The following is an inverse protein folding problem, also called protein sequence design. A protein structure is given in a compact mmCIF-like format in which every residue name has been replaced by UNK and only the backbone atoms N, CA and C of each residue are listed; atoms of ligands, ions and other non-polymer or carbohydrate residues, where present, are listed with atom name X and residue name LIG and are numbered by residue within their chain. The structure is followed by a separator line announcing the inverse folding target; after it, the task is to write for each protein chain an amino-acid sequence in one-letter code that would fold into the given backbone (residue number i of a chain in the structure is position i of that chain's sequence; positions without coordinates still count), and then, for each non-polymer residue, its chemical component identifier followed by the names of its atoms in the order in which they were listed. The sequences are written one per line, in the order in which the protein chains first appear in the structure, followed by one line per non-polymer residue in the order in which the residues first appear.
data_IF_599722782107
#
_entry.id   IF_599722782107
#
_cell.length_a   1.000
_cell.length_b   1.000
_cell.length_c   1.000
_cell.angle_alpha   90.00
_cell.angle_beta   90.00
_cell.angle_gamma   90.00
#
_symmetry.space_group_name_H-M   'P 1'
#
loop_
_entity.id
_entity.type
_entity.pdbx_description
1 polymer ?
#
# COMPACT_ATOMS: atom_id res chain seq x y z
N UNK A 1 -6.37 14.40 12.59
CA UNK A 1 -5.89 14.32 10.69
C UNK A 1 -5.27 13.08 10.26
N UNK A 2 -6.37 12.35 8.97
CA UNK A 2 -5.81 11.94 8.31
C UNK A 2 -5.12 11.69 7.03
N UNK A 3 -3.85 11.38 6.51
CA UNK A 3 -3.58 11.80 4.64
C UNK A 3 -3.97 10.29 4.16
N UNK A 4 -4.80 10.75 3.38
CA UNK A 4 -4.97 9.04 2.72
C UNK A 4 -3.88 9.18 1.18
N UNK A 5 -2.71 8.22 1.40
CA UNK A 5 -2.18 7.73 0.08
C UNK A 5 -2.76 7.30 -0.91
N UNK A 6 -2.95 7.70 -2.20
CA UNK A 6 -3.83 6.65 -3.16
C UNK A 6 -3.21 6.68 -4.43
N UNK A 7 -2.96 5.26 -4.66
CA UNK A 7 -2.44 4.85 -6.14
C UNK A 7 -3.24 4.12 -7.30
N UNK A 8 -3.60 5.06 -8.43
CA UNK A 8 -4.84 4.39 -9.37
C UNK A 8 -4.14 4.49 -10.57
N UNK A 9 -4.69 3.54 -11.62
CA UNK A 9 -4.20 3.31 -12.85
C UNK A 9 -5.54 2.98 -14.13
N UNK A 10 -6.77 2.45 -13.30
CA UNK A 10 -7.86 2.36 -14.01
C UNK A 10 -9.02 2.79 -13.05
N UNK A 11 -9.89 2.05 -13.88
CA UNK A 11 -11.58 2.32 -13.14
C UNK A 11 -11.55 3.27 -12.49
N UNK A 12 -12.09 4.34 -13.20
CA UNK A 12 -12.56 6.13 -12.85
C UNK A 12 -13.39 5.77 -11.52
N UNK A 13 -14.83 4.84 -11.92
CA UNK A 13 -16.34 5.15 -10.98
C UNK A 13 -15.86 4.27 -10.02
N UNK A 14 -14.72 3.23 -10.03
CA UNK A 14 -14.42 2.70 -8.53
C UNK A 14 -13.70 3.57 -7.30
N UNK A 15 -12.66 4.31 -8.25
CA UNK A 15 -11.50 5.14 -7.84
C UNK A 15 -12.82 6.71 -7.14
N UNK A 16 -13.80 7.31 -7.84
CA UNK A 16 -14.85 7.97 -7.24
C UNK A 16 -16.02 7.30 -6.05
N UNK A 17 -16.05 6.25 -6.20
CA UNK A 17 -16.63 5.59 -5.32
C UNK A 17 -15.51 5.33 -3.48
N UNK A 18 -14.76 5.43 -3.93
CA UNK A 18 -13.61 5.04 -3.08
C UNK A 18 -13.44 6.89 -2.52
N UNK A 19 -13.41 7.59 -3.40
CA UNK A 19 -13.17 9.16 -3.39
C UNK A 19 -14.10 9.20 -2.11
N UNK A 20 -15.58 9.47 -2.61
CA UNK A 20 -16.55 9.55 -1.67
C UNK A 20 -16.88 8.99 -0.50
N UNK A 21 -16.52 7.83 -0.20
CA UNK A 21 -15.93 6.99 0.89
C UNK A 21 -15.09 7.89 1.93
N UNK A 22 -13.99 8.74 1.58
CA UNK A 22 -13.13 8.94 2.25
C UNK A 22 -13.31 10.82 2.27
N UNK A 23 -14.04 11.67 1.63
CA UNK A 23 -14.20 12.54 1.21
C UNK A 23 -14.72 13.49 3.06
N UNK A 24 -13.83 13.61 3.99
CA UNK A 24 -14.07 14.11 5.29
C UNK A 24 -12.83 15.54 5.63
N UNK A 25 -13.53 16.32 6.16
CA UNK A 25 -12.87 17.77 6.50
C UNK A 25 -11.51 17.61 7.37
N UNK A 26 -11.63 15.90 7.74
CA UNK A 26 -10.54 15.51 9.16
C UNK A 26 -9.60 14.96 7.94
N UNK A 27 -9.38 14.65 6.66
CA UNK A 27 -8.60 13.77 5.70
C UNK A 27 -7.83 15.06 4.71
N UNK A 28 -7.04 14.57 4.42
CA UNK A 28 -6.29 15.19 3.16
C UNK A 28 -5.81 13.76 2.50
N UNK A 29 -5.98 13.85 1.10
CA UNK A 29 -5.84 13.28 -0.08
C UNK A 29 -4.92 13.01 -0.98
N UNK A 30 -3.61 12.55 -1.17
CA UNK A 30 -2.61 12.27 -2.14
C UNK A 30 -2.72 11.79 -3.05
N UNK A 31 -2.79 11.94 -4.38
CA UNK A 31 -3.11 10.88 -5.24
C UNK A 31 -2.23 10.77 -6.34
N UNK A 32 -1.45 9.51 -6.68
CA UNK A 32 -0.80 9.36 -7.79
C UNK A 32 -1.69 8.70 -9.31
N UNK A 33 -1.81 9.23 -10.09
CA UNK A 33 -2.26 8.50 -11.04
C UNK A 33 -1.31 7.80 -11.92
N UNK A 34 -1.12 6.79 -12.54
CA UNK A 34 -0.26 6.16 -13.74
C UNK A 34 0.48 6.89 -14.43
N UNK A 35 0.68 6.97 -15.01
CA UNK A 35 1.47 8.25 -16.35
C UNK A 35 0.74 7.39 -17.52
N UNK A 36 0.47 6.26 -17.45
CA UNK A 36 -0.36 5.46 -18.64
C UNK A 36 -1.54 5.55 -18.55
N UNK A 37 -2.63 5.80 -17.62
CA UNK A 37 -3.36 6.00 -17.60
C UNK A 37 -4.13 7.23 -18.05
N UNK A 38 -5.42 7.05 -18.89
CA UNK A 38 -6.61 7.91 -19.01
C UNK A 38 -7.56 8.24 -18.21
N UNK A 39 -7.10 8.68 -16.61
CA UNK A 39 -7.76 8.71 -15.82
C UNK A 39 -7.55 10.64 -15.89
N UNK A 40 -9.14 10.99 -15.73
CA UNK A 40 -9.05 12.74 -15.84
C UNK A 40 -9.02 13.32 -14.50
N UNK A 41 -7.81 14.14 -14.42
CA UNK A 41 -7.66 15.20 -13.04
C UNK A 41 -9.17 15.98 -12.76
N UNK A 42 -9.75 16.58 -13.92
CA UNK A 42 -10.80 17.55 -13.33
C UNK A 42 -11.51 16.77 -13.00
N UNK A 43 -12.30 15.92 -13.54
CA UNK A 43 -13.22 15.07 -12.67
C UNK A 43 -13.16 14.07 -11.76
N UNK A 44 -11.76 14.05 -11.28
CA UNK A 44 -11.49 13.63 -9.18
C UNK A 44 -11.86 14.92 -8.78
N UNK A 45 -11.09 15.96 -9.51
CA UNK A 45 -10.94 16.83 -8.29
C UNK A 45 -13.08 17.50 -8.13
N UNK A 46 -13.35 17.18 -8.91
CA UNK A 46 -14.97 17.86 -9.08
C UNK A 46 -15.89 16.68 -7.88
N UNK A 47 -15.26 15.39 -7.53
CA UNK A 47 -15.96 14.06 -6.53
C UNK A 47 -16.04 15.22 -5.16
N UNK A 48 -14.60 15.83 -4.88
CA UNK A 48 -14.40 16.03 -3.15
C UNK A 48 -14.94 17.42 -2.53
N UNK A 49 -15.52 17.50 -1.96
CA UNK A 49 -16.52 18.43 -1.06
C UNK A 49 -15.65 19.00 -0.11
N UNK A 50 -15.08 17.73 1.11
CA UNK A 50 -14.69 18.43 2.64
C UNK A 50 -13.61 18.29 2.14
N UNK A 51 -12.94 17.14 1.67
CA UNK A 51 -11.41 16.66 1.51
C UNK A 51 -10.32 17.78 0.24
N UNK A 52 -9.18 18.27 1.43
CA UNK A 52 -8.18 18.91 0.40
C UNK A 52 -7.92 17.57 -0.44
N UNK A 53 -7.40 17.77 -2.17
CA UNK A 53 -6.90 17.02 -2.93
C UNK A 53 -5.56 17.47 -3.40
N UNK A 54 -4.60 16.75 -3.49
CA UNK A 54 -3.37 16.93 -4.12
C UNK A 54 -2.95 15.97 -5.09
N UNK A 55 -2.39 16.01 -5.97
CA UNK A 55 -2.32 14.71 -7.18
C UNK A 55 -0.30 15.25 -6.97
N UNK A 56 0.27 14.28 -7.32
CA UNK A 56 1.60 14.03 -7.55
C UNK A 56 2.14 13.74 -8.49
N UNK A 57 3.41 14.27 -9.24
CA UNK A 57 3.55 13.93 -10.32
C UNK A 57 3.54 12.18 -10.90
N UNK A 58 2.78 12.93 -12.36
CA UNK A 58 2.76 10.97 -12.61
C UNK A 58 4.08 10.61 -13.41
N UNK A 59 3.90 9.06 -13.05
CA UNK A 59 5.30 8.25 -13.33
C UNK A 59 4.11 7.12 -13.36
N UNK A 60 5.21 6.28 -14.74
CA UNK A 60 4.92 4.65 -15.21
C UNK A 60 4.92 3.82 -13.96
N UNK A 61 4.30 3.40 -13.47
CA UNK A 61 5.16 2.40 -12.57
C UNK A 61 4.63 0.47 -13.08
N UNK A 62 6.25 0.19 -13.20
CA UNK A 62 6.18 -0.84 -13.59
C UNK A 62 5.71 -2.08 -12.63
N UNK A 63 5.09 -2.61 -12.54
CA UNK A 63 4.78 -4.21 -11.51
C UNK A 63 6.17 -4.96 -11.11
N UNK A 64 5.98 -4.64 -9.81
CA UNK A 64 7.09 -5.43 -9.02
C UNK A 64 8.77 -4.39 -9.13
N UNK A 65 8.72 -3.56 -10.22
CA UNK A 65 9.97 -2.72 -10.17
C UNK A 65 9.74 -1.67 -9.36
N UNK A 66 11.05 -1.12 -9.25
CA UNK A 66 11.24 -0.52 -7.77
C UNK A 66 10.13 1.04 -8.38
N UNK A 67 9.93 1.65 -9.36
CA UNK A 67 8.99 2.74 -9.82
C UNK A 67 7.64 2.70 -8.40
N UNK A 68 7.27 1.65 -7.95
CA UNK A 68 6.28 1.59 -6.71
C UNK A 68 6.94 2.43 -5.35
N UNK A 69 7.64 1.92 -4.82
CA UNK A 69 8.11 2.54 -4.01
C UNK A 69 8.50 3.98 -4.16
N UNK A 70 9.11 4.32 -5.70
CA UNK A 70 9.34 5.62 -5.78
C UNK A 70 8.16 6.45 -5.29
N UNK A 71 7.02 6.32 -6.10
CA UNK A 71 5.27 6.60 -6.01
C UNK A 71 5.23 6.70 -4.85
N UNK A 72 5.00 5.98 -4.06
CA UNK A 72 5.22 6.22 -2.48
C UNK A 72 5.84 6.91 -1.78
N UNK A 73 6.92 7.51 -1.92
CA UNK A 73 7.76 8.23 -1.79
C UNK A 73 7.50 9.89 -1.91
N UNK A 74 7.02 10.03 -3.54
CA UNK A 74 6.19 11.17 -4.18
C UNK A 74 4.94 11.28 -3.13
N UNK A 75 4.37 10.52 -2.74
CA UNK A 75 3.00 10.41 -1.93
C UNK A 75 3.70 11.14 -0.42
N UNK A 76 4.25 10.11 0.01
CA UNK A 76 4.97 10.70 1.39
C UNK A 76 5.23 12.04 1.35
N UNK A 77 6.14 12.49 0.93
CA UNK A 77 7.21 13.70 0.72
C UNK A 77 5.85 14.48 0.64
N UNK A 78 5.15 14.63 -0.39
CA UNK A 78 3.66 15.83 -0.94
C UNK A 78 3.24 15.69 0.56
N UNK A 79 2.44 14.84 1.05
CA UNK A 79 1.67 14.96 2.12
C UNK A 79 2.61 15.53 3.67
N UNK A 80 3.64 15.14 3.56
CA UNK A 80 4.76 16.51 4.87
C UNK A 80 5.28 17.57 4.05
N UNK A 81 5.00 18.12 2.71
CA UNK A 81 5.59 19.18 2.48
C UNK A 81 4.75 20.44 2.88
N UNK A 82 3.42 19.70 2.49
CA UNK A 82 2.14 20.68 3.20
C UNK A 82 2.68 21.38 4.08
N UNK A 83 3.16 21.16 5.26
CA UNK A 83 3.50 21.77 6.57
C UNK A 83 2.35 21.10 7.43
N UNK A 84 1.59 20.01 7.35
CA UNK A 84 0.32 19.32 7.98
C UNK A 84 1.06 18.42 8.91
N UNK A 85 -0.05 18.17 9.82
CA UNK A 85 0.78 17.19 10.91
C UNK A 85 -0.82 16.21 10.90
N UNK A 86 -0.62 15.03 10.63
CA UNK A 86 -1.78 13.85 10.44
C UNK A 86 -0.67 12.62 11.69
N UNK A 87 -1.99 12.33 12.19
CA UNK A 87 -1.97 11.22 13.39
C UNK A 87 -1.79 10.10 12.60
N UNK A 88 -2.55 9.57 11.81
CA UNK A 88 -2.11 8.30 10.65
C UNK A 88 -1.58 8.66 9.10
N UNK A 89 -1.68 8.06 8.82
CA UNK A 89 -0.97 7.75 7.12
C UNK A 89 -1.50 6.54 6.40
N UNK A 90 -2.27 6.48 5.55
CA UNK A 90 -3.00 5.35 4.83
C UNK A 90 -2.43 4.76 3.53
N UNK A 91 -1.85 4.25 3.26
CA UNK A 91 -1.54 3.39 1.35
C UNK A 91 -2.73 2.54 0.85
N UNK A 92 -3.17 3.05 0.28
CA UNK A 92 -4.44 2.64 -0.36
C UNK A 92 -3.91 2.47 -1.83
N UNK A 93 -4.89 1.61 -2.16
CA UNK A 93 -5.15 1.67 -4.11
C UNK A 93 -6.70 2.20 -4.53
N UNK A 94 -6.63 2.51 -5.70
CA UNK A 94 -7.39 2.36 -6.60
C UNK A 94 -8.80 2.03 -6.64
N UNK A 95 -8.30 0.52 -6.07
CA UNK A 95 -9.07 -0.74 -6.41
C UNK A 95 -9.27 -1.27 -5.29
N UNK A 96 -9.41 -0.40 -4.28
CA UNK A 96 -9.52 -0.51 -2.92
C UNK A 96 -10.90 0.51 -1.87
N UNK A 97 -11.52 0.06 -1.16
CA UNK A 97 -13.12 0.84 -0.85
C UNK A 97 -12.81 0.53 1.31
N UNK A 98 -12.97 1.51 1.68
CA UNK A 98 -13.59 1.34 3.33
C UNK A 98 -14.63 0.67 3.80
N UNK A 99 -14.45 0.17 4.44
CA UNK A 99 -15.86 -0.86 4.51
C UNK A 99 -16.36 -0.02 6.08
N UNK A 100 -15.75 0.83 6.47
CA UNK A 100 -16.30 1.64 7.73
C UNK A 100 -16.58 2.98 7.24
N UNK A 101 -17.48 3.78 8.28
CA UNK A 101 -17.58 5.23 8.13
C UNK A 101 -16.26 6.11 7.99
N UNK A 102 -16.49 6.95 7.91
CA UNK A 102 -15.05 7.96 8.23
C UNK A 102 -15.16 8.41 10.01
N UNK A 103 -16.47 8.51 10.30
CA UNK A 103 -16.33 8.31 11.88
C UNK A 103 -16.09 7.43 12.53
N UNK A 104 -16.29 6.10 11.95
CA UNK A 104 -15.78 5.09 12.58
C UNK A 104 -14.68 4.68 12.72
N UNK A 105 -14.10 5.29 11.35
CA UNK A 105 -12.27 4.76 10.91
C UNK A 105 -11.54 5.81 11.81
N UNK A 106 -12.09 7.15 12.19
CA UNK A 106 -11.63 8.10 13.09
C UNK A 106 -11.45 7.42 14.13
N UNK A 107 -12.35 7.15 15.13
CA UNK A 107 -12.41 6.62 16.26
C UNK A 107 -11.52 5.21 16.44
N UNK A 108 -11.30 4.25 15.30
CA UNK A 108 -10.65 3.24 15.66
C UNK A 108 -9.49 3.74 15.81
N UNK A 109 -8.74 4.73 15.24
CA UNK A 109 -7.40 5.77 14.65
C UNK A 109 -7.15 6.16 16.43
N UNK A 110 -8.00 7.40 16.87
CA UNK A 110 -8.16 7.26 18.16
C UNK A 110 -7.69 6.29 19.64
N UNK A 111 -9.00 5.39 19.12
CA UNK A 111 -8.19 4.44 20.27
C UNK A 111 -6.89 3.74 20.40
N UNK A 112 -6.60 3.21 19.35
CA UNK A 112 -5.34 2.86 19.30
C UNK A 112 -4.35 3.49 18.74
N UNK A 113 -4.06 5.18 19.01
CA UNK A 113 -3.27 6.18 18.87
C UNK A 113 -1.99 5.40 19.31
N UNK A 114 -0.88 6.07 17.86
CA UNK A 114 0.22 6.04 18.26
C UNK A 114 0.83 3.94 17.84
N UNK A 115 -0.44 3.23 17.67
CA UNK A 115 0.48 2.14 17.02
C UNK A 115 0.06 2.23 15.24
N UNK A 116 1.09 1.26 14.96
CA UNK A 116 1.95 1.18 13.59
C UNK A 116 0.83 -0.41 12.99
N UNK A 117 0.25 -0.05 11.98
CA UNK A 117 -0.36 -1.17 11.26
C UNK A 117 0.03 -1.81 10.19
N UNK A 118 1.08 -2.34 10.32
CA UNK A 118 2.05 -2.90 9.05
C UNK A 118 2.12 -4.14 8.91
N UNK A 119 1.65 -4.96 8.50
CA UNK A 119 1.77 -6.61 7.60
C UNK A 119 3.07 -7.13 7.67
N UNK A 120 3.29 -8.59 8.69
CA UNK A 120 4.48 -9.62 8.55
C UNK A 120 3.98 -10.53 7.76
N UNK A 121 4.54 -11.02 7.10
CA UNK A 121 3.76 -12.26 6.30
C UNK A 121 4.53 -13.65 7.00
N UNK A 122 5.54 -13.87 7.82
CA UNK A 122 6.65 -14.38 8.43
C UNK A 122 7.18 -14.00 10.06
N UNK A 123 7.96 -14.70 10.70
CA UNK A 123 8.99 -14.15 11.48
C UNK A 123 10.26 -13.86 11.14
N UNK A 124 10.56 -14.73 10.04
CA UNK A 124 11.93 -14.51 9.02
C UNK A 124 11.29 -14.64 7.69
N UNK A 125 11.86 -13.92 6.68
CA UNK A 125 11.58 -14.69 5.43
C UNK A 125 12.49 -15.37 5.01
N UNK A 126 11.80 -16.36 3.95
CA UNK A 126 12.12 -17.72 3.85
C UNK A 126 13.82 -17.13 2.73
N UNK A 127 14.35 -18.08 2.66
CA UNK A 127 15.87 -18.07 1.67
C UNK A 127 15.64 -17.28 0.36
N UNK A 128 14.55 -17.79 -0.43
CA UNK A 128 13.77 -17.60 -1.67
C UNK A 128 13.48 -15.79 -1.73
N UNK A 129 12.72 -15.36 -0.68
CA UNK A 129 12.69 -13.78 -0.54
C UNK A 129 13.73 -13.29 -0.19
N UNK A 130 14.57 -13.57 0.36
CA UNK A 130 15.63 -12.70 0.54
C UNK A 130 16.66 -12.66 -0.23
N UNK A 131 16.57 -13.98 -1.44
CA UNK A 131 17.40 -13.71 -2.46
C UNK A 131 16.67 -12.61 -3.36
N UNK A 132 15.50 -12.15 -3.42
CA UNK A 132 14.99 -10.91 -4.15
C UNK A 132 15.73 -9.85 -3.59
N UNK A 133 16.16 -8.96 -2.34
CA UNK A 133 17.02 -8.30 -2.03
C UNK A 133 17.98 -8.69 -2.23
N UNK A 134 18.75 -9.97 -1.15
CA UNK A 134 20.19 -9.94 -1.39
C UNK A 134 20.86 -9.89 -2.87
N UNK A 135 19.84 -10.13 -4.18
CA UNK A 135 21.37 -10.08 -5.35
C UNK A 135 20.54 -8.66 -5.96
N UNK A 136 21.19 -8.50 -6.97
CA UNK A 136 20.58 -7.19 -8.23
C UNK A 136 19.63 -8.22 -8.86
N UNK A 137 18.46 -7.32 -9.60
CA UNK A 137 17.04 -7.25 -10.48
C UNK A 137 17.37 -6.23 -11.13
N UNK A 138 17.93 -6.38 -12.16
CA UNK A 138 18.08 -5.12 -13.00
C UNK A 138 16.68 -5.39 -14.22
N UNK A 139 16.22 -6.26 -14.34
CA UNK A 139 15.11 -6.58 -15.48
C UNK A 139 13.57 -6.51 -14.27
N UNK A 140 13.93 -6.52 -13.03
CA UNK A 140 12.56 -6.21 -12.13
C UNK A 140 11.72 -5.08 -13.12
N UNK A 141 10.40 -5.29 -12.74
CA UNK A 141 9.29 -4.37 -13.27
C UNK A 141 8.75 -4.54 -14.67
N UNK A 142 8.76 -5.51 -15.41
CA UNK A 142 8.62 -6.36 -16.64
C UNK A 142 7.78 -7.78 -16.35
N UNK A 143 6.81 -7.90 -16.58
CA UNK A 143 5.82 -9.39 -16.35
C UNK A 143 5.98 -9.77 -17.98
N UNK A 144 7.08 -10.05 -18.64
CA UNK A 144 7.60 -11.15 -19.62
C UNK A 144 8.22 -11.97 -19.49
N UNK A 145 8.20 -13.35 -20.72
CA UNK A 145 8.62 -14.47 -20.43
C UNK A 145 10.15 -14.55 -20.20
N UNK A 146 10.64 -13.63 -20.97
CA UNK A 146 11.87 -12.90 -21.10
C UNK A 146 12.80 -12.68 -19.86
N UNK A 147 12.03 -11.47 -18.97
CA UNK A 147 12.70 -10.85 -17.84
C UNK A 147 12.28 -11.99 -16.79
N UNK A 148 11.38 -13.22 -16.86
CA UNK A 148 11.53 -14.06 -15.82
C UNK A 148 12.77 -15.16 -15.96
N UNK A 149 13.28 -15.01 -17.29
CA UNK A 149 14.55 -15.80 -17.78
C UNK A 149 15.80 -14.87 -16.56
N UNK A 150 15.75 -13.75 -17.37
CA UNK A 150 17.03 -13.02 -16.90
C UNK A 150 16.62 -12.80 -15.32
N UNK A 151 15.72 -12.64 -14.47
CA UNK A 151 15.64 -12.66 -13.31
C UNK A 151 16.37 -13.97 -12.33
N UNK A 152 15.94 -14.86 -13.10
CA UNK A 152 16.24 -16.37 -12.79
C UNK A 152 17.80 -16.25 -12.93
N UNK A 153 18.48 -15.80 -13.91
CA UNK A 153 19.79 -15.65 -14.55
C UNK A 153 20.67 -15.13 -13.34
N UNK A 154 19.95 -13.73 -12.99
CA UNK A 154 20.62 -13.02 -12.52
C UNK A 154 20.85 -13.31 -10.86
N UNK A 155 20.15 -14.00 -10.30
CA UNK A 155 19.67 -14.87 -8.91
C UNK A 155 21.11 -15.77 -9.25
N UNK A 156 21.46 -16.47 -10.19
CA UNK A 156 22.04 -17.67 -10.24
C UNK A 156 23.77 -16.70 -10.28
N UNK A 157 23.52 -16.54 -10.85
CA UNK A 157 24.98 -14.95 -11.25
C UNK A 157 25.34 -14.22 -9.95
N UNK A 158 24.62 -14.25 -8.83
CA UNK A 158 24.80 -13.32 -7.72
C UNK A 158 24.98 -14.62 -6.55
N UNK A 159 24.28 -15.87 -6.75
CA UNK A 159 25.06 -17.17 -5.97
C UNK A 159 26.34 -17.20 -6.13
N UNK A 160 26.71 -17.51 -7.79
CA UNK A 160 27.89 -17.73 -7.98
C UNK A 160 29.09 -17.22 -7.53
N UNK A 161 28.63 -15.46 -7.63
CA UNK A 161 29.35 -14.32 -7.13
C UNK A 161 29.77 -14.05 -5.88
N UNK A 162 28.76 -14.74 -5.10
CA UNK A 162 28.90 -14.76 -3.49
C UNK A 162 28.42 -13.19 -2.83
N UNK A 163 27.49 -12.48 -4.04
CA UNK A 163 27.11 -10.71 -4.19
C UNK A 163 26.02 -11.70 -2.66
N UNK A 164 25.87 -10.35 -1.82
CA UNK A 164 25.08 -9.72 -0.06
C UNK A 164 24.89 -8.57 -0.46
N UNK A 165 23.88 -7.80 -0.56
CA UNK A 165 23.46 -6.56 -0.13
C UNK A 165 22.99 -6.12 0.92
N UNK A 166 22.64 -7.29 2.01
CA UNK A 166 21.62 -7.21 3.21
C UNK A 166 22.57 -7.34 4.29
N UNK A 167 24.07 -7.48 3.68
CA UNK A 167 25.05 -7.89 4.97
C UNK A 167 24.83 -6.82 6.46
N UNK A 168 24.17 -6.88 7.44
CA UNK A 168 24.20 -6.18 9.00
C UNK A 168 23.33 -5.46 8.67
N UNK A 169 22.05 -6.05 7.81
CA UNK A 169 20.76 -5.30 8.07
C UNK A 169 19.77 -6.83 8.05
N UNK A 170 18.72 -6.33 9.40
CA UNK A 170 17.37 -7.36 9.66
C UNK A 170 16.69 -6.82 8.22
N UNK A 171 16.55 -8.02 7.33
CA UNK A 171 15.07 -7.25 6.50
C UNK A 171 14.15 -8.35 6.82
N UNK A 172 13.09 -7.77 6.64
CA UNK A 172 11.56 -8.23 6.75
C UNK A 172 10.88 -8.04 5.45
N UNK A 173 10.02 -8.65 5.24
CA UNK A 173 8.92 -8.83 4.41
C UNK A 173 7.52 -8.62 4.42
N UNK A 174 6.56 -8.28 3.90
CA UNK A 174 5.00 -7.94 4.28
C UNK A 174 4.19 -7.17 3.26
N UNK A 175 2.95 -7.15 3.42
CA UNK A 175 2.32 -6.31 2.44
C UNK A 175 3.04 -4.74 1.95
N UNK A 176 2.34 -4.23 0.95
CA UNK A 176 2.81 -2.98 0.81
C UNK A 176 1.65 -2.12 1.35
N UNK A 177 0.32 -2.50 1.92
CA UNK A 177 -0.75 -1.47 1.86
C UNK A 177 -0.38 -1.52 3.92
N UNK A 178 -0.68 -0.46 4.18
CA UNK A 178 -0.34 0.28 5.62
C UNK A 178 -0.88 1.25 6.07
N UNK A 179 -1.19 1.27 7.21
CA UNK A 179 -1.67 2.68 8.26
C UNK A 179 -0.44 2.71 9.22
N UNK A 180 -0.30 4.00 9.50
CA UNK A 180 0.85 4.44 9.99
C UNK A 180 1.17 5.58 10.91
N UNK A 181 1.49 5.96 11.86
CA UNK A 181 1.26 6.71 12.17
C UNK A 181 2.41 8.34 12.00
N UNK A 182 1.85 9.60 11.88
CA UNK A 182 2.59 10.30 10.90
C UNK A 182 4.12 10.32 11.60
N UNK A 183 4.16 9.92 12.76
CA UNK A 183 5.68 9.91 13.09
C UNK A 183 6.41 9.06 12.52
N UNK A 184 6.27 7.68 12.76
CA UNK A 184 6.65 6.70 11.56
C UNK A 184 6.70 7.06 10.12
N UNK A 185 6.03 7.64 9.42
CA UNK A 185 5.97 8.13 8.01
C UNK A 185 6.73 9.30 7.58
N UNK A 186 6.97 10.36 8.83
CA UNK A 186 8.21 11.60 8.64
C UNK A 186 9.54 10.46 9.27
N UNK A 187 9.75 9.22 9.83
CA UNK A 187 10.75 8.68 10.17
C UNK A 187 11.26 7.67 9.16
N UNK A 188 10.24 7.43 8.09
CA UNK A 188 9.85 6.92 6.52
C UNK A 188 10.70 7.29 5.90
N UNK A 189 10.42 8.73 5.37
CA UNK A 189 10.85 10.04 4.69
C UNK A 189 12.28 9.92 4.75
N UNK A 190 12.88 10.25 5.94
CA UNK A 190 14.26 10.22 6.61
C UNK A 190 15.14 9.33 6.12
N UNK A 191 14.74 8.39 6.16
CA UNK A 191 15.33 6.69 5.54
C UNK A 191 15.30 6.54 3.97
N UNK A 192 14.81 7.67 3.21
CA UNK A 192 14.70 7.85 1.69
C UNK A 192 16.45 7.07 1.31
N UNK A 193 17.50 7.99 1.50
CA UNK A 193 18.58 7.39 1.08
C UNK A 193 18.84 5.91 1.19
N UNK A 194 18.57 5.36 2.61
CA UNK A 194 18.74 4.20 2.37
C UNK A 194 17.81 2.95 1.94
N UNK A 195 16.58 3.51 1.77
CA UNK A 195 15.92 2.54 0.92
C UNK A 195 16.13 2.59 -0.75
N UNK A 196 16.57 3.44 -0.97
CA UNK A 196 16.74 3.85 -2.18
C UNK A 196 17.83 3.12 -2.81
N UNK A 197 19.19 3.19 -1.73
CA UNK A 197 20.61 2.40 -2.09
C UNK A 197 19.69 0.60 -1.98
N UNK A 198 19.36 0.62 -1.03
CA UNK A 198 19.49 -0.78 -0.82
C UNK A 198 17.96 -1.75 -1.22
N UNK A 199 16.95 -1.07 -1.59
CA UNK A 199 15.93 -1.38 -2.41
C UNK A 199 15.70 -1.41 -4.31
N UNK A 200 16.57 -0.58 -4.84
CA UNK A 200 16.39 0.00 -6.29
C UNK A 200 16.41 -0.85 -6.95
N UNK A 201 17.27 -1.92 -6.72
CA UNK A 201 17.59 -3.30 -7.65
C UNK A 201 16.99 -4.70 -7.17
N UNK A 202 15.78 -4.09 -6.33
CA UNK A 202 15.66 -5.26 -5.71
C UNK A 202 14.20 -5.89 -6.49
N UNK A 203 13.64 -7.23 -6.61
CA UNK A 203 12.42 -7.52 -7.35
C UNK A 203 11.26 -7.65 -6.55
N UNK A 204 10.29 -6.78 -6.55
CA UNK A 204 8.80 -6.30 -5.81
C UNK A 204 9.22 -6.03 -4.26
N UNK A 205 10.38 -4.42 -4.59
CA UNK A 205 10.74 -3.83 -3.38
C UNK A 205 9.51 -3.26 -2.37
N UNK A 206 8.60 -2.74 -2.55
CA UNK A 206 7.20 -2.50 -1.98
C UNK A 206 6.79 -3.67 -1.00
N UNK A 207 7.23 -5.04 -1.06
CA UNK A 207 6.33 -6.19 0.23
C UNK A 207 7.98 -5.68 1.37
N UNK A 208 8.79 -4.89 0.89
CA UNK A 208 10.13 -5.22 2.06
C UNK A 208 10.86 -3.80 2.83
N UNK A 209 10.57 -2.94 1.93
CA UNK A 209 10.99 -1.77 2.33
C UNK A 209 11.01 -1.15 3.60
N UNK A 210 9.23 -1.05 3.65
CA UNK A 210 8.06 -0.46 4.99
C UNK A 210 8.56 -1.15 6.58
N UNK A 211 8.71 -2.74 5.92
CA UNK A 211 8.90 -3.95 7.12
C UNK A 211 10.25 -3.44 7.52
N UNK A 212 11.42 -3.62 6.46
CA UNK A 212 12.36 -3.77 6.92
C UNK A 212 12.81 -2.38 7.87
N UNK A 213 12.40 -1.19 7.23
CA UNK A 213 12.79 0.23 8.13
C UNK A 213 11.82 0.37 9.20
N UNK A 214 11.21 -0.18 9.73
CA UNK A 214 10.20 -0.21 11.20
C UNK A 214 10.87 -1.22 11.79
N UNK A 215 11.14 -2.43 11.53
CA UNK A 215 11.36 -3.45 12.27
C UNK A 215 13.18 -2.87 12.59
N UNK A 216 13.73 -2.20 12.07
CA UNK A 216 15.25 -1.49 12.64
C UNK A 216 15.14 -0.13 13.27
N UNK A 217 13.89 -0.22 13.74
CA UNK A 217 13.81 1.10 14.55
C UNK A 217 12.70 1.11 15.78
N UNK A 218 12.53 1.94 16.64
CA UNK A 218 12.18 1.97 17.84
C UNK A 218 10.32 2.30 17.69
N UNK A 219 10.24 2.53 16.26
CA UNK A 219 8.63 1.67 15.61
C UNK A 219 7.93 0.35 16.30
N UNK A 220 9.21 -0.46 15.60
CA UNK A 220 9.03 -1.57 16.00
C UNK A 220 8.01 -2.75 17.61
N UNK A 221 8.45 -1.38 18.52
CA UNK A 221 7.19 -2.13 19.56
C UNK A 221 6.21 -1.63 19.46
N UNK A 222 6.00 -0.57 18.82
CA UNK A 222 4.30 -0.30 18.65
C UNK A 222 3.48 -0.86 17.11
N UNK A 223 4.10 -2.10 17.11
CA UNK A 223 3.30 -2.71 16.20
C UNK A 223 1.96 -2.82 16.78
N UNK A 224 0.53 -2.63 15.85
CA UNK A 224 -0.96 -3.20 16.50
C UNK A 224 -0.78 -4.58 16.70
N UNK A 225 -0.16 -5.41 15.67
CA UNK A 225 -0.13 -6.86 15.43
C UNK A 225 1.59 -7.33 15.46
N UNK A 226 1.77 -8.13 16.87
CA UNK A 226 2.61 -9.16 16.90
C UNK A 226 2.60 -9.89 15.91
N UNK A 227 1.90 -10.66 15.17
CA UNK A 227 1.58 -12.25 15.17
C UNK A 227 2.30 -11.78 13.81
N UNK A 228 3.06 -12.98 12.97
CA UNK A 228 4.04 -13.25 11.61
C UNK A 228 2.85 -14.20 10.70
N UNK A 229 2.16 -14.16 10.03
CA UNK A 229 1.16 -14.94 9.19
C UNK A 229 0.91 -14.01 8.13
N UNK A 230 -0.15 -15.01 6.91
CA UNK A 230 -0.84 -13.95 6.11
C UNK A 230 -2.27 -13.79 6.26
N UNK A 231 -2.33 -13.38 6.93
CA UNK A 231 -3.11 -12.46 7.40
C UNK A 231 -3.00 -10.99 7.62
N UNK A 232 -4.05 -10.53 7.01
CA UNK A 232 -3.74 -8.91 6.41
C UNK A 232 -4.63 -8.15 7.19
N UNK A 233 -5.47 -8.44 8.56
CA UNK A 233 -6.04 -7.82 9.85
C UNK A 233 -4.87 -6.51 10.40
N UNK A 234 -3.36 -7.41 10.52
CA UNK A 234 -2.36 -6.74 11.22
C UNK A 234 -2.16 -5.31 10.28
N UNK A 235 -2.62 -5.51 9.16
CA UNK A 235 -2.82 -3.59 8.18
C UNK A 235 -4.39 -3.20 8.32
N UNK A 236 -4.87 -3.92 8.92
CA UNK A 236 -6.67 -3.50 8.67
C UNK A 236 -7.25 -3.49 7.28
N UNK A 237 -6.64 -4.70 6.60
CA UNK A 237 -7.30 -4.86 4.88
C UNK A 237 -7.82 -6.43 4.79
N UNK A 238 -8.77 -6.23 4.10
CA UNK A 238 -9.13 -7.96 4.04
C UNK A 238 -9.00 -8.29 2.59
N UNK A 239 -8.18 -8.92 2.69
CA UNK A 239 -7.48 -9.48 1.17
C UNK A 239 -7.58 -11.11 0.92
N UNK A 240 -8.42 -11.41 0.23
CA UNK A 240 -8.28 -13.04 -0.17
C UNK A 240 -7.18 -13.82 -1.39
N UNK A 241 -6.43 -14.20 -0.56
CA UNK A 241 -5.43 -15.04 -1.38
C UNK A 241 -5.91 -15.85 -1.40
N UNK A 242 -6.82 -16.57 -1.19
CA UNK A 242 -7.09 -18.30 -1.34
C UNK A 242 -7.93 -18.63 -2.42
N UNK A 243 -8.96 -17.38 -2.75
CA UNK A 243 -10.06 -17.69 -4.28
C UNK A 243 -9.15 -17.15 -5.24
N UNK A 244 -7.94 -16.20 -5.38
CA UNK A 244 -7.39 -15.22 -6.09
C UNK A 244 -5.75 -14.87 -5.42
N UNK A 245 -5.23 -14.11 -6.70
CA UNK A 245 -4.03 -13.41 -6.59
C UNK A 245 -4.01 -11.91 -6.89
N UNK A 246 -4.48 -11.14 -5.94
CA UNK A 246 -5.92 -11.20 -4.97
C UNK A 246 -7.38 -11.91 -5.60
N UNK A 247 -8.28 -11.74 -4.72
CA UNK A 247 -9.11 -12.05 -5.22
C UNK A 247 -10.16 -10.91 -5.17
N UNK A 248 -11.31 -10.61 -6.46
CA UNK A 248 -11.62 -9.70 -6.93
C UNK A 248 -13.23 -9.97 -6.05
N UNK A 249 -13.71 -8.81 -5.40
CA UNK A 249 -14.93 -9.24 -4.39
C UNK A 249 -16.35 -9.14 -5.36
N UNK A 250 -16.83 -10.06 -5.26
CA UNK A 250 -18.42 -9.64 -5.52
C UNK A 250 -19.60 -9.42 -5.22
N UNK A 251 -20.78 -9.48 -5.00
CA UNK A 251 -21.94 -9.26 -4.29
C UNK A 251 -22.22 -10.11 -3.52
N UNK A 252 -21.88 -11.60 -3.35
CA UNK A 252 -22.60 -12.52 -2.28
C UNK A 252 -21.04 -12.56 -1.34
N UNK A 253 -20.00 -11.62 -1.35
CA UNK A 253 -19.17 -11.47 -0.32
C UNK A 253 -19.49 -10.20 0.47
N UNK A 254 -20.74 -9.57 0.42
CA UNK A 254 -20.94 -8.71 1.11
C UNK A 254 -21.23 -9.05 2.64
N UNK A 255 -21.52 -9.53 3.47
CA UNK A 255 -21.49 -9.69 4.73
C UNK A 255 -20.25 -10.35 4.95
N UNK A 256 -19.60 -11.36 4.55
CA UNK A 256 -18.46 -11.72 4.85
C UNK A 256 -17.66 -10.49 5.19
N UNK A 257 -17.36 -9.60 3.67
CA UNK A 257 -16.42 -7.79 4.10
C UNK A 257 -16.89 -7.21 5.67
N UNK A 258 -18.16 -6.74 5.41
CA UNK A 258 -18.70 -5.99 6.40
C UNK A 258 -18.39 -6.61 7.79
N UNK A 259 -18.51 -7.86 8.07
CA UNK A 259 -18.27 -8.34 9.33
C UNK A 259 -16.79 -8.73 9.35
N UNK A 260 -16.14 -9.05 9.08
CA UNK A 260 -14.30 -9.09 8.54
C UNK A 260 -14.06 -7.92 9.55
N UNK A 261 -14.25 -7.10 10.15
CA UNK A 261 -13.71 -6.33 11.84
C UNK A 261 -12.18 -5.42 10.90
N UNK A 262 -11.79 -5.50 9.18
CA UNK A 262 -11.44 -4.51 9.39
C UNK A 262 -11.82 -3.38 8.70
N UNK A 263 -11.00 -2.36 8.41
CA UNK A 263 -11.14 -1.01 7.91
C UNK A 263 -11.48 -1.17 6.05
N UNK A 264 -10.40 -2.06 6.09
CA UNK A 264 -10.66 -1.37 4.07
C UNK A 264 -10.57 -2.88 3.94
N UNK A 265 -10.88 -3.10 2.35
CA UNK A 265 -10.87 -4.05 1.77
C UNK A 265 -10.49 -3.99 0.22
N UNK A 266 -9.78 -5.09 -0.11
CA UNK A 266 -9.26 -5.50 -1.67
C UNK A 266 -9.65 -6.69 -1.98
N UNK A 267 -9.60 -6.96 -3.48
CA UNK A 267 -9.55 -5.67 -4.36
C UNK A 267 -11.29 -5.62 -5.26
N UNK A 268 -11.49 -4.59 -5.21
CA UNK A 268 -13.08 -4.14 -5.92
C UNK A 268 -12.47 -4.14 -7.56
N UNK A 269 -13.90 -4.33 -9.06
CA UNK A 269 -13.68 -4.14 -9.67
C UNK A 269 -15.17 -3.98 -10.91
N UNK A 270 -15.48 -3.11 -10.63
CA UNK A 270 -16.79 -2.31 -11.48
C UNK A 270 -16.97 -2.96 -12.87
N UNK A 271 -16.22 -3.27 -13.42
CA UNK A 271 -15.95 -4.53 -14.77
C UNK A 271 -16.73 -6.02 -14.16
N UNK A 272 -15.95 -6.59 -12.89
CA UNK A 272 -16.28 -8.12 -12.74
C UNK A 272 -17.48 -7.48 -11.78
N UNK A 273 -18.05 -7.03 -11.05
CA UNK A 273 -19.38 -6.93 -10.32
C UNK A 273 -18.95 -5.30 -9.48
N UNK A 274 -19.97 -4.56 -10.47
CA UNK A 274 -20.39 -3.45 -9.52
C UNK A 274 -21.42 -2.88 -8.31
N UNK A 275 -22.20 -3.98 -8.43
CA UNK A 275 -23.21 -3.87 -7.46
C UNK A 275 -22.73 -3.87 -5.94
N UNK A 276 -21.02 -4.76 -5.79
CA UNK A 276 -20.69 -4.65 -4.96
C UNK A 276 -20.39 -3.65 -4.19
N UNK A 277 -19.50 -2.73 -5.54
CA UNK A 277 -18.87 -1.14 -5.28
C UNK A 277 -19.83 0.05 -4.69
N UNK A 278 -20.99 -0.59 -5.44
CA UNK A 278 -22.24 0.48 -4.85
C UNK A 278 -22.86 0.13 -3.54
N UNK A 279 -23.18 -1.35 -3.24
CA UNK A 279 -23.84 -1.74 -1.98
C UNK A 279 -22.69 -1.38 -1.06
N UNK A 280 -21.08 -1.49 -1.01
CA UNK A 280 -20.72 -1.00 0.08
C UNK A 280 -20.41 0.75 0.68
N UNK A 281 -19.93 1.23 -1.20
CA UNK A 281 -20.24 2.54 -1.45
C UNK A 281 -21.53 3.57 -0.13
N UNK A 282 -22.91 2.72 -1.00
CA UNK A 282 -23.96 3.07 0.07
C UNK A 282 -23.86 2.75 1.36
N UNK A 283 -23.43 1.62 1.86
CA UNK A 283 -23.39 1.67 3.42
C UNK A 283 -22.38 2.34 4.24
N UNK A 284 -21.61 2.49 3.89
CA UNK A 284 -20.41 3.50 3.93
C UNK A 284 -21.05 4.98 4.08
N UNK A 285 -21.64 5.73 3.14
CA UNK A 285 -21.63 6.71 3.29
C UNK A 285 -23.17 6.94 3.95
N UNK A 286 -24.05 6.11 4.65
CA UNK A 286 -25.63 6.11 4.86
C UNK A 286 -25.18 5.71 7.07
N UNK A 287 -24.04 4.56 7.24
CA UNK A 287 -23.90 4.41 8.19
C UNK A 287 -23.18 5.50 9.40
#
# INVERSE_FOLDING_TARGET
MHAYLIIAHDQFDLLESLLKCIDDERNDIYIHIDSHSKLDISRIQSVLQNSRVEFVPRIHIRWGGFDMVRCEYELLEAAFESGREYDYVHLISGADLPLKNQDEIHRYFDEHKGEEFVHFGAPEPTEKELERVRYYHFASGRRNFFNRLVTKAETVLGRIFGINRIKGKKIQRGSQWFSVTGEFAKYLISQKSFVFKQFKHTYIPDEFFVQTVIINSSCADNLHSKKFDDDHEACLRYIDWTRGHPYTFKSEDYDELMNSGCLFARKFSIVQDDKIVRKITSAVLNG
#
